data_IF_376716452236
#
_entry.id   IF_376716452236
#
_cell.length_a   1.000
_cell.length_b   1.000
_cell.length_c   1.000
_cell.angle_alpha   90.00
_cell.angle_beta   90.00
_cell.angle_gamma   90.00
#
_symmetry.space_group_name_H-M   'P 1'
#
loop_
_entity.id
_entity.type
_entity.pdbx_description
1 polymer ?
#
# COMPACT_ATOMS: atom_id res chain seq x y z
N UNK A 1 33.84 -56.19 33.01
CA UNK A 1 34.27 -54.91 33.11
C UNK A 1 34.99 -55.27 31.25
N UNK A 2 34.51 -53.79 30.97
CA UNK A 2 35.99 -53.53 30.07
C UNK A 2 34.88 -53.14 28.76
N UNK A 3 34.33 -51.73 28.73
CA UNK A 3 33.69 -51.82 27.13
C UNK A 3 35.19 -51.30 26.15
N UNK A 4 34.68 -51.49 24.92
CA UNK A 4 35.41 -50.61 23.61
C UNK A 4 34.50 -50.36 22.69
N UNK A 5 34.02 -48.95 23.08
CA UNK A 5 33.33 -48.14 21.72
C UNK A 5 34.07 -48.35 20.91
N UNK A 6 33.89 -49.18 19.33
CA UNK A 6 34.12 -48.85 18.10
C UNK A 6 33.44 -47.06 17.69
N UNK A 7 35.11 -46.21 17.98
CA UNK A 7 34.62 -44.99 17.91
C UNK A 7 35.41 -44.62 16.32
N UNK A 8 34.45 -44.72 15.33
CA UNK A 8 34.82 -44.12 13.87
C UNK A 8 34.01 -43.82 12.54
N UNK A 9 33.20 -42.52 13.02
CA UNK A 9 32.09 -42.17 12.12
C UNK A 9 32.59 -40.78 12.34
N UNK A 10 33.02 -40.38 10.98
CA UNK A 10 32.70 -39.14 10.22
C UNK A 10 33.57 -37.78 11.07
N UNK A 11 34.43 -37.17 10.72
CA UNK A 11 34.75 -35.99 10.54
C UNK A 11 33.42 -34.93 9.81
N UNK A 12 32.56 -34.58 10.09
CA UNK A 12 31.76 -33.45 9.54
C UNK A 12 32.60 -32.31 10.38
N UNK A 13 33.08 -31.49 8.99
CA UNK A 13 33.55 -30.15 9.73
C UNK A 13 32.44 -29.49 10.24
N UNK A 14 32.60 -28.56 11.61
CA UNK A 14 32.36 -27.94 12.22
C UNK A 14 31.76 -26.86 11.47
N UNK A 15 30.77 -26.47 10.74
CA UNK A 15 30.41 -25.59 9.91
C UNK A 15 29.89 -24.37 11.23
N UNK A 16 30.73 -23.40 11.82
CA UNK A 16 30.41 -22.54 12.79
C UNK A 16 29.02 -21.58 12.14
N UNK A 17 27.91 -22.33 13.18
CA UNK A 17 26.78 -20.97 12.90
C UNK A 17 27.61 -19.71 13.64
N UNK A 18 26.98 -18.88 12.98
CA UNK A 18 28.01 -17.61 12.89
C UNK A 18 26.37 -17.19 14.64
N UNK A 19 26.93 -17.27 15.76
CA UNK A 19 26.72 -16.70 16.99
C UNK A 19 25.02 -15.96 16.40
N UNK A 20 24.07 -15.88 16.99
CA UNK A 20 23.02 -15.06 16.76
C UNK A 20 24.01 -13.95 17.76
N UNK A 21 24.60 -12.96 18.00
CA UNK A 21 24.55 -11.69 18.77
C UNK A 21 23.45 -11.36 18.68
N UNK A 22 23.31 -11.91 20.18
CA UNK A 22 21.84 -10.89 20.69
C UNK A 22 22.14 -9.61 20.94
N UNK A 23 21.61 -8.77 19.58
CA UNK A 23 22.02 -7.33 19.92
C UNK A 23 20.40 -7.07 20.27
N UNK A 24 20.78 -6.77 21.79
CA UNK A 24 20.22 -6.06 22.58
C UNK A 24 20.67 -4.92 22.86
N UNK A 25 21.06 -3.84 21.66
CA UNK A 25 21.04 -2.58 20.81
C UNK A 25 19.98 -1.65 21.50
N UNK A 26 19.84 -1.02 22.75
CA UNK A 26 19.22 -0.15 23.12
C UNK A 26 19.08 0.83 21.74
N UNK A 27 19.56 1.02 20.88
CA UNK A 27 19.55 1.63 19.43
C UNK A 27 18.27 1.99 18.96
N UNK A 28 17.48 2.97 19.38
CA UNK A 28 15.48 2.89 18.57
C UNK A 28 15.84 3.00 17.24
N UNK A 29 17.32 3.21 16.87
CA UNK A 29 17.72 3.22 15.79
C UNK A 29 17.86 1.85 14.81
N UNK A 30 18.63 0.71 15.65
CA UNK A 30 18.51 -0.68 14.50
C UNK A 30 17.40 -1.13 14.10
N UNK A 31 17.38 -1.27 13.14
CA UNK A 31 16.35 -2.08 12.38
C UNK A 31 16.49 -3.38 11.70
N UNK A 32 16.59 -4.54 12.10
CA UNK A 32 16.80 -5.73 12.22
C UNK A 32 16.04 -6.11 10.35
N UNK A 33 16.80 -6.99 9.46
CA UNK A 33 16.11 -7.13 8.36
C UNK A 33 14.68 -7.50 8.02
N UNK A 34 14.43 -8.49 9.42
CA UNK A 34 12.91 -9.05 9.56
C UNK A 34 12.13 -7.76 9.56
N UNK A 35 12.48 -7.05 10.60
CA UNK A 35 11.62 -5.94 10.65
C UNK A 35 11.43 -5.02 9.80
N UNK A 36 11.84 -4.93 8.69
CA UNK A 36 12.83 -4.20 7.35
C UNK A 36 11.50 -4.81 6.62
N UNK A 37 11.84 -6.07 6.79
CA UNK A 37 11.05 -6.88 5.29
C UNK A 37 9.05 -6.85 6.04
N UNK A 38 8.99 -6.46 7.51
CA UNK A 38 7.45 -7.11 7.74
C UNK A 38 7.16 -5.24 7.06
N UNK A 39 7.66 -4.54 7.85
CA UNK A 39 6.97 -2.97 7.36
C UNK A 39 7.18 -2.91 5.70
N UNK A 40 7.77 -3.60 4.70
CA UNK A 40 7.74 -3.58 3.60
C UNK A 40 6.39 -4.38 3.17
N UNK A 41 5.93 -5.64 4.00
CA UNK A 41 4.58 -6.26 3.64
C UNK A 41 3.59 -5.30 4.05
N UNK A 42 3.45 -4.90 4.64
CA UNK A 42 2.61 -3.89 5.48
C UNK A 42 2.42 -2.72 4.55
N UNK A 43 3.28 -1.87 3.90
CA UNK A 43 3.41 -0.93 3.00
C UNK A 43 2.76 -1.57 1.20
N UNK A 44 3.10 -2.62 0.95
CA UNK A 44 2.20 -3.86 -0.25
C UNK A 44 0.74 -3.97 -0.01
N UNK A 45 0.69 -4.48 1.19
CA UNK A 45 -1.02 -5.02 1.78
C UNK A 45 -1.74 -3.90 2.16
N UNK A 46 -1.27 -2.70 2.54
CA UNK A 46 -2.01 -1.70 3.18
C UNK A 46 -2.13 -0.26 1.21
N UNK A 47 -1.25 -0.66 0.78
CA UNK A 47 -0.83 0.11 -0.78
C UNK A 47 -2.31 -0.29 -1.44
N UNK A 48 -2.72 0.53 -2.13
CA UNK A 48 -4.33 0.46 -2.74
C UNK A 48 -5.26 0.79 -2.29
N UNK A 49 -6.53 0.30 -3.01
CA UNK A 49 -7.60 1.18 -3.04
C UNK A 49 -8.88 -0.18 -3.45
N UNK A 50 -10.30 -0.20 -2.75
CA UNK A 50 -11.17 -1.09 -2.84
C UNK A 50 -11.31 -1.41 -4.59
N UNK A 51 -11.82 -2.20 -4.79
CA UNK A 51 -12.47 -1.90 -6.28
C UNK A 51 -13.52 -1.10 -6.68
N UNK A 52 -14.33 -1.11 -5.91
CA UNK A 52 -15.14 0.52 -6.03
C UNK A 52 -14.50 1.80 -5.90
N UNK A 53 -13.45 1.94 -4.79
CA UNK A 53 -12.92 3.24 -4.97
C UNK A 53 -11.97 3.60 -6.27
N UNK A 54 -11.34 2.73 -6.71
CA UNK A 54 -10.70 2.35 -8.11
C UNK A 54 -11.53 2.67 -9.31
N UNK A 55 -12.87 2.21 -8.94
CA UNK A 55 -13.89 2.32 -9.98
C UNK A 55 -14.29 4.17 -9.85
N UNK A 56 -14.28 4.50 -8.82
CA UNK A 56 -14.76 6.00 -8.57
C UNK A 56 -13.59 6.96 -9.51
N UNK A 57 -12.61 6.50 -8.74
CA UNK A 57 -11.35 7.43 -8.64
C UNK A 57 -11.24 7.66 -10.70
N UNK A 58 -11.35 6.39 -11.38
CA UNK A 58 -11.21 6.32 -12.64
C UNK A 58 -12.19 6.74 -13.77
N UNK A 59 -13.30 6.72 -12.73
CA UNK A 59 -14.66 7.40 -13.96
C UNK A 59 -15.52 8.55 -13.47
N UNK A 60 -15.13 8.81 -11.91
CA UNK A 60 -16.12 10.11 -11.44
C UNK A 60 -15.53 10.95 -10.51
N UNK A 61 -14.16 10.26 -10.10
CA UNK A 61 -13.27 11.47 -8.75
C UNK A 61 -13.14 12.76 -9.64
N UNK A 62 -12.95 13.64 -8.46
CA UNK A 62 -12.40 14.99 -9.03
C UNK A 62 -10.70 14.69 -10.02
N UNK A 63 -9.98 15.11 -10.48
CA UNK A 63 -9.21 15.21 -11.14
C UNK A 63 -7.89 15.62 -10.19
N UNK A 64 -7.81 16.53 -9.27
CA UNK A 64 -7.18 16.57 -7.86
C UNK A 64 -7.20 15.01 -7.02
N UNK A 65 -8.04 14.71 -7.08
CA UNK A 65 -8.07 13.32 -6.35
C UNK A 65 -7.32 12.04 -7.40
N UNK A 66 -7.58 12.05 -8.40
CA UNK A 66 -6.95 10.77 -9.30
C UNK A 66 -5.44 11.55 -9.58
N UNK A 67 -5.03 12.88 -9.41
CA UNK A 67 -3.85 13.01 -9.70
C UNK A 67 -2.88 12.97 -8.07
N UNK A 68 -3.23 12.68 -7.07
CA UNK A 68 -2.96 12.61 -5.85
C UNK A 68 -2.46 11.35 -5.42
N UNK A 69 -3.56 10.85 -6.02
CA UNK A 69 -3.26 8.85 -6.57
C UNK A 69 -2.47 8.43 -6.90
N UNK A 70 -2.28 9.15 -8.12
CA UNK A 70 -1.13 8.80 -8.96
C UNK A 70 -0.25 8.82 -8.41
N UNK A 71 -0.03 9.98 -8.17
CA UNK A 71 1.51 10.11 -7.40
C UNK A 71 2.14 9.80 -6.24
N UNK A 72 1.18 9.43 -5.57
CA UNK A 72 1.29 8.39 -3.95
C UNK A 72 1.22 7.24 -4.77
N UNK A 73 0.77 6.53 -5.55
CA UNK A 73 1.26 5.15 -6.09
C UNK A 73 2.59 5.11 -6.77
N UNK A 74 2.88 6.05 -7.20
CA UNK A 74 4.38 6.51 -8.42
C UNK A 74 5.32 6.10 -6.98
N UNK A 75 4.81 7.67 -6.07
CA UNK A 75 6.58 7.01 -4.88
C UNK A 75 6.29 6.08 -4.36
N UNK A 76 5.14 5.14 -3.87
CA UNK A 76 4.59 3.91 -3.38
C UNK A 76 5.65 2.70 -3.70
N UNK A 77 6.11 2.68 -4.82
CA UNK A 77 6.08 1.77 -6.12
C UNK A 77 7.65 2.19 -6.23
N UNK A 78 8.12 3.05 -6.10
CA UNK A 78 9.78 3.48 -5.85
C UNK A 78 10.20 3.31 -4.83
N UNK A 79 9.26 3.40 -3.19
CA UNK A 79 10.06 3.03 -2.35
C UNK A 79 10.12 1.80 -2.03
N UNK A 80 8.65 0.70 -1.97
CA UNK A 80 9.13 -0.99 -2.18
C UNK A 80 10.17 -0.77 -3.26
N UNK A 81 10.62 -0.67 -4.42
CA UNK A 81 12.08 -1.02 -5.39
C UNK A 81 12.93 -0.65 -4.53
N UNK A 82 13.26 0.42 -3.45
CA UNK A 82 14.39 0.35 -2.64
C UNK A 82 14.55 -0.34 -1.78
N UNK A 83 13.79 -0.48 -0.81
CA UNK A 83 13.44 -1.42 0.23
C UNK A 83 13.43 -2.74 -0.15
N UNK A 84 12.84 -3.25 -1.39
CA UNK A 84 13.92 -4.56 -1.87
C UNK A 84 15.23 -4.70 -2.05
N UNK A 85 16.04 -3.37 -2.53
CA UNK A 85 17.38 -3.55 -2.54
C UNK A 85 17.83 -2.73 -1.33
N UNK A 86 17.59 -2.49 -0.60
CA UNK A 86 17.99 -2.03 1.07
C UNK A 86 17.77 -3.87 1.98
N UNK A 87 17.43 -4.20 1.46
CA UNK A 87 16.37 -5.33 2.15
C UNK A 87 17.62 -6.65 1.84
N UNK A 88 17.80 -6.78 0.97
CA UNK A 88 18.91 -7.27 0.10
C UNK A 88 20.43 -7.33 0.47
N UNK A 89 20.66 -5.82 0.87
CA UNK A 89 22.30 -5.84 1.49
C UNK A 89 21.83 -5.77 2.94
N UNK A 90 21.16 -5.28 3.45
CA UNK A 90 20.68 -5.77 5.19
C UNK A 90 21.34 -7.37 5.58
N UNK A 91 20.10 -8.30 4.53
CA UNK A 91 20.24 -10.16 4.64
C UNK A 91 21.21 -10.20 4.29
N UNK A 92 22.57 -9.44 3.37
CA UNK A 92 24.22 -9.82 2.97
C UNK A 92 23.88 -10.60 1.34
N UNK A 93 23.05 -10.45 1.14
CA UNK A 93 22.53 -10.95 -0.16
C UNK A 93 22.92 -10.31 -1.49
N UNK A 94 23.40 -8.89 -0.76
CA UNK A 94 23.76 -7.63 -1.92
C UNK A 94 25.01 -6.60 -1.36
N UNK A 95 25.75 -6.30 -1.81
CA UNK A 95 26.82 -5.80 -1.86
C UNK A 95 26.53 -3.86 -2.35
N UNK A 96 25.63 -3.68 -2.81
CA UNK A 96 25.00 -2.59 -3.23
C UNK A 96 23.79 -1.69 -2.08
N UNK A 97 24.78 -0.96 -1.26
CA UNK A 97 24.29 0.20 -0.51
C UNK A 97 23.69 1.18 -0.84
N UNK A 98 22.42 1.43 -0.90
CA UNK A 98 21.88 2.94 -1.20
C UNK A 98 22.44 3.93 -0.47
N UNK A 99 22.63 3.80 0.21
CA UNK A 99 23.56 5.16 1.54
C UNK A 99 22.77 5.84 2.17
N UNK A 100 20.96 5.15 2.19
CA UNK A 100 20.34 5.30 3.28
C UNK A 100 20.32 4.67 4.20
N UNK A 101 20.18 5.11 5.76
CA UNK A 101 19.48 4.30 7.02
C UNK A 101 18.79 3.58 7.08
N UNK A 102 18.37 2.05 7.68
CA UNK A 102 17.29 1.11 7.30
C UNK A 102 16.36 2.11 8.07
N UNK A 103 16.31 2.84 9.29
CA UNK A 103 15.11 3.18 10.12
C UNK A 103 14.35 3.86 9.23
N UNK A 104 15.41 4.90 8.21
CA UNK A 104 14.57 5.99 7.60
C UNK A 104 13.65 5.85 6.73
N UNK A 105 14.01 4.38 5.71
CA UNK A 105 13.31 3.96 4.72
C UNK A 105 12.17 3.52 5.63
N UNK A 106 12.27 2.67 6.57
CA UNK A 106 11.33 1.97 7.77
C UNK A 106 10.33 3.63 7.98
N UNK A 107 11.10 4.50 8.46
CA UNK A 107 10.04 5.69 8.68
C UNK A 107 9.26 6.26 6.96
N UNK A 108 9.56 6.28 6.64
CA UNK A 108 9.38 7.11 4.87
C UNK A 108 7.89 5.68 4.82
N UNK A 109 8.34 4.45 4.90
CA UNK A 109 7.16 3.28 4.57
C UNK A 109 6.13 3.42 5.21
N UNK A 110 6.17 3.91 6.67
CA UNK A 110 5.13 4.09 7.74
C UNK A 110 4.63 5.53 7.38
N UNK A 111 5.51 6.45 7.20
CA UNK A 111 4.48 7.70 6.46
C UNK A 111 3.72 7.03 5.28
N UNK A 112 4.17 6.21 4.42
CA UNK A 112 2.84 6.06 3.01
C UNK A 112 2.04 5.06 3.43
N UNK A 113 2.04 4.37 4.19
CA UNK A 113 1.18 3.69 5.25
C UNK A 113 -0.56 4.17 5.13
N UNK A 114 0.19 5.86 6.07
CA UNK A 114 -0.76 6.52 6.94
C UNK A 114 -1.21 7.67 5.19
N UNK A 115 -0.36 7.67 4.60
CA UNK A 115 -0.48 8.25 3.18
C UNK A 115 -2.26 7.62 2.55
N UNK A 116 -1.82 6.03 2.68
CA UNK A 116 -2.31 5.34 1.55
C UNK A 116 -4.09 5.45 2.25
N UNK A 117 -3.63 5.14 3.84
CA UNK A 117 -5.26 5.17 4.56
C UNK A 117 -6.24 6.72 4.64
N UNK A 118 -5.42 7.85 4.28
CA UNK A 118 -5.87 9.02 4.20
C UNK A 118 -6.54 9.20 2.82
N UNK A 119 -5.85 8.86 1.64
CA UNK A 119 -6.15 8.42 0.54
C UNK A 119 -7.74 7.76 0.01
N UNK A 120 -7.72 6.36 0.93
CA UNK A 120 -9.19 5.81 0.86
C UNK A 120 -9.76 6.41 1.88
N UNK A 121 -10.01 7.43 2.80
CA UNK A 121 -10.84 8.44 3.49
C UNK A 121 -11.30 9.12 2.61
N UNK A 122 -10.41 10.30 1.79
CA UNK A 122 -10.45 11.01 0.34
C UNK A 122 -11.38 10.35 -0.43
N UNK A 123 -10.97 9.17 -0.76
CA UNK A 123 -12.21 9.07 -2.05
C UNK A 123 -13.22 8.60 -1.39
N UNK A 124 -13.19 8.17 -0.27
CA UNK A 124 -14.71 7.42 0.36
C UNK A 124 -15.69 8.66 0.65
N UNK A 125 -14.85 10.36 1.08
CA UNK A 125 -15.52 11.39 1.62
C UNK A 125 -16.21 11.84 -0.29
N UNK A 126 -15.51 11.78 -1.18
CA UNK A 126 -16.08 12.41 -2.59
C UNK A 126 -16.91 11.26 -2.73
N UNK A 127 -16.80 9.81 -2.74
CA UNK A 127 -17.34 8.93 -3.25
C UNK A 127 -18.83 9.27 -2.39
N UNK A 128 -19.25 9.81 -1.30
CA UNK A 128 -20.44 9.80 -0.49
C UNK A 128 -21.23 11.00 -0.61
N UNK A 129 -19.99 12.35 -1.00
CA UNK A 129 -20.59 13.49 -1.66
C UNK A 129 -21.36 13.32 -2.88
N UNK A 130 -20.75 12.40 -4.08
CA UNK A 130 -21.31 11.98 -5.61
C UNK A 130 -22.66 11.31 -4.89
N UNK A 131 -22.46 10.40 -4.02
CA UNK A 131 -24.03 9.75 -4.05
C UNK A 131 -25.12 10.67 -3.40
N UNK A 132 -24.52 11.29 -2.43
CA UNK A 132 -25.72 12.92 -2.14
C UNK A 132 -26.31 13.70 -2.69
N UNK A 133 -25.08 13.86 -3.84
CA UNK A 133 -25.68 14.94 -5.27
C UNK A 133 -26.48 14.28 -5.92
N UNK A 134 -26.63 12.85 -6.04
CA UNK A 134 -27.50 12.15 -6.79
C UNK A 134 -28.86 12.33 -6.59
N UNK A 135 -28.93 12.70 -5.15
CA UNK A 135 -30.84 12.96 -4.28
C UNK A 135 -31.12 14.08 -4.43
N UNK A 136 -30.97 14.96 -5.33
CA UNK A 136 -32.10 16.36 -5.37
C UNK A 136 -32.61 16.46 -6.99
N UNK A 137 -32.82 15.28 -7.66
CA UNK A 137 -34.20 15.49 -8.63
C UNK A 137 -35.34 15.63 -7.54
N UNK A 138 -35.31 16.51 -7.35
CA UNK A 138 -37.14 17.05 -6.69
C UNK A 138 -38.06 16.17 -7.67
N UNK A 139 -38.49 15.22 -7.03
CA UNK A 139 -39.85 14.78 -7.33
C UNK A 139 -40.79 15.52 -6.87
N UNK A 140 -40.97 16.53 -7.53
CA UNK A 140 -42.25 17.29 -7.33
C UNK A 140 -43.48 16.21 -7.40
N UNK A 141 -43.81 15.60 -6.16
CA UNK A 141 -45.22 14.98 -6.42
C UNK A 141 -46.03 15.79 -6.02
N UNK A 142 -46.95 16.39 -7.51
CA UNK A 142 -47.88 16.96 -7.64
C UNK A 142 -48.83 16.37 -6.89
N UNK A 143 -49.48 17.14 -6.08
CA UNK A 143 -50.96 15.99 -5.50
C UNK A 143 -51.63 15.83 -5.92
N UNK A 144 -52.03 15.60 -6.89
CA UNK A 144 -53.31 15.25 -8.51
C UNK A 144 -52.44 14.73 -9.49
N UNK A 145 -53.28 13.24 -9.42
CA UNK A 145 -53.89 12.76 -10.86
C UNK A 145 -52.42 12.43 -12.04
N UNK A 146 -52.47 10.71 -11.86
CA UNK A 146 -51.57 10.02 -12.87
C UNK A 146 -52.20 11.03 -14.56
N UNK A 147 -50.95 11.18 -14.95
CA UNK A 147 -50.51 11.41 -16.00
C UNK A 147 -48.93 10.93 -16.90
N UNK A 148 -48.87 9.92 -17.43
CA UNK A 148 -47.20 9.43 -18.01
C UNK A 148 -47.31 10.50 -19.38
N UNK A 149 -46.68 11.30 -19.38
CA UNK A 149 -46.24 12.19 -20.72
C UNK A 149 -44.57 12.22 -21.00
N UNK A 150 -44.15 11.10 -21.57
CA UNK A 150 -42.52 11.23 -21.79
C UNK A 150 -42.72 12.62 -22.96
N UNK A 151 -42.47 13.56 -22.31
CA UNK A 151 -41.87 14.32 -23.33
C UNK A 151 -40.56 14.14 -24.12
N UNK A 152 -40.39 13.70 -24.73
CA UNK A 152 -39.02 13.91 -25.77
C UNK A 152 -38.66 15.58 -25.87
N UNK A 153 -38.01 16.28 -25.31
CA UNK A 153 -37.06 17.21 -25.51
C UNK A 153 -36.34 17.11 -26.91
N UNK A 154 -36.86 17.81 -27.66
CA UNK A 154 -35.33 18.66 -28.45
C UNK A 154 -34.40 19.17 -28.17
N UNK A 155 -33.33 18.25 -29.06
CA UNK A 155 -31.80 18.64 -28.99
C UNK A 155 -31.72 20.72 -29.75
N UNK A 156 -31.38 21.43 -28.68
CA UNK A 156 -31.29 23.17 -29.23
C UNK A 156 -30.46 22.97 -30.32
N UNK A 157 -29.38 21.89 -30.78
CA UNK A 157 -28.72 22.19 -32.11
C UNK A 157 -28.57 21.21 -33.03
N UNK A 158 -28.81 21.98 -34.01
CA UNK A 158 -29.23 21.02 -35.44
C UNK A 158 -29.54 21.72 -36.75
N UNK A 159 -29.36 22.89 -36.87
CA UNK A 159 -29.68 24.02 -38.37
C UNK A 159 -27.98 24.20 -38.84
N UNK A 160 -27.67 23.14 -39.84
CA UNK A 160 -27.04 23.17 -41.15
C UNK A 160 -26.99 22.31 -42.02
#
# INVERSE_FOLDING_TARGET
MGNICVGGSSMAHQVNSPDRVSNNSDDPNHVTPDQFLSVRHQLVDSSGLTREQNYFINHRGSLSLRSSHNNLYERTQRMLDRATIQHRFMSGLSVLSLGSQPHEDVAKMREYISEWSNMRISVQNEMNANSDSSESYAQITNPDGLDRQYILRPSPYGNR
#
